data_IF_455660108435
#
_entry.id   IF_455660108435
#
_cell.length_a   1.000
_cell.length_b   1.000
_cell.length_c   1.000
_cell.angle_alpha   90.00
_cell.angle_beta   90.00
_cell.angle_gamma   90.00
#
_symmetry.space_group_name_H-M   'P 1'
#
loop_
_entity.id
_entity.type
_entity.pdbx_description
1 polymer ?
#
# COMPACT_ATOMS: atom_id res chain seq x y z
N UNK A 1 4.28 10.38 11.25
CA UNK A 1 5.82 10.74 11.44
C UNK A 1 6.80 10.59 10.37
N UNK A 2 7.06 11.10 8.85
CA UNK A 2 7.34 10.71 7.76
C UNK A 2 9.02 10.33 8.26
N UNK A 3 9.64 9.18 7.78
CA UNK A 3 10.98 9.40 7.50
C UNK A 3 11.67 8.22 8.05
N UNK A 4 11.18 7.35 8.79
CA UNK A 4 11.19 6.42 9.97
C UNK A 4 11.06 4.95 9.40
N UNK A 5 12.25 4.51 8.77
CA UNK A 5 12.52 3.30 8.43
C UNK A 5 12.71 2.32 9.66
N UNK A 6 12.00 1.45 9.77
CA UNK A 6 12.47 0.21 10.98
C UNK A 6 13.49 -0.17 10.70
N UNK A 7 14.62 -0.76 11.57
CA UNK A 7 15.29 -1.64 11.50
C UNK A 7 15.19 -2.68 11.23
N UNK A 8 14.10 -3.24 11.77
CA UNK A 8 13.63 -4.64 11.23
C UNK A 8 13.47 -5.06 9.34
N UNK A 9 13.16 -3.07 9.03
CA UNK A 9 12.62 -3.68 7.62
C UNK A 9 13.80 -3.38 7.04
N UNK A 10 14.79 -2.65 7.49
CA UNK A 10 16.31 -2.70 6.67
C UNK A 10 16.99 -4.30 6.52
N UNK A 11 16.86 -5.25 7.81
CA UNK A 11 17.08 -6.53 7.68
C UNK A 11 16.34 -7.43 6.59
N UNK A 12 15.33 -6.96 6.22
CA UNK A 12 14.31 -7.86 5.51
C UNK A 12 14.58 -6.98 4.15
N UNK A 13 15.51 -5.95 4.15
CA UNK A 13 16.33 -5.47 2.61
C UNK A 13 16.81 -6.63 1.66
N UNK A 14 17.92 -7.02 2.76
CA UNK A 14 19.13 -8.39 2.27
C UNK A 14 18.61 -9.52 2.45
N UNK A 15 17.79 -9.62 1.97
CA UNK A 15 16.68 -11.28 1.99
C UNK A 15 16.29 -11.58 0.64
N UNK A 16 17.24 -12.01 -0.25
CA UNK A 16 17.20 -12.89 -1.49
C UNK A 16 17.70 -11.76 -2.32
N UNK A 17 17.57 -12.05 -3.95
CA UNK A 17 18.13 -11.70 -4.58
C UNK A 17 17.81 -10.74 -5.54
N UNK A 18 15.92 -10.80 -4.93
CA UNK A 18 15.40 -9.22 -5.94
C UNK A 18 15.12 -8.78 -4.99
N UNK A 19 14.81 -7.41 -5.66
CA UNK A 19 14.34 -5.86 -4.73
C UNK A 19 13.05 -5.64 -4.72
N UNK A 20 13.05 -6.02 -3.87
CA UNK A 20 11.39 -6.52 -2.59
C UNK A 20 11.63 -6.09 -1.42
N UNK A 21 10.20 -5.91 -0.75
CA UNK A 21 9.90 -5.74 0.51
C UNK A 21 8.99 -6.48 1.04
N UNK A 22 8.75 -6.94 2.26
CA UNK A 22 7.96 -7.86 2.47
C UNK A 22 7.42 -7.45 4.44
N UNK A 23 6.08 -6.81 4.66
CA UNK A 23 5.26 -6.57 5.62
C UNK A 23 4.46 -7.31 6.09
N UNK A 24 4.69 -7.93 7.80
CA UNK A 24 3.59 -8.30 7.99
C UNK A 24 3.02 -7.79 9.15
N UNK A 25 1.94 -7.69 9.49
CA UNK A 25 1.00 -7.25 10.41
C UNK A 25 -0.61 -7.75 11.15
N UNK A 26 -0.20 -8.27 12.14
CA UNK A 26 -1.99 -8.99 13.07
C UNK A 26 -2.56 -7.92 12.88
N UNK A 27 -3.92 -7.83 12.30
CA UNK A 27 -5.02 -6.41 12.09
C UNK A 27 -6.00 -7.18 12.76
N UNK A 28 -6.75 -6.53 13.99
CA UNK A 28 -7.50 -7.12 15.06
C UNK A 28 -9.21 -6.94 14.33
N UNK A 29 -9.03 -7.51 12.92
CA UNK A 29 -10.55 -7.37 12.00
C UNK A 29 -10.35 -9.39 11.54
N UNK A 30 -11.75 -9.05 11.29
CA UNK A 30 -11.80 -10.50 10.21
C UNK A 30 -11.01 -10.54 9.09
N UNK A 31 -10.65 -11.67 8.47
CA UNK A 31 -10.84 -11.85 7.01
C UNK A 31 -11.32 -11.18 6.07
N UNK A 32 -12.54 -11.37 6.09
CA UNK A 32 -13.51 -10.38 5.48
C UNK A 32 -13.41 -9.18 5.51
N UNK A 33 -13.38 -8.32 6.80
CA UNK A 33 -13.53 -6.86 7.27
C UNK A 33 -12.17 -6.58 6.33
N UNK A 34 -10.76 -7.21 6.75
CA UNK A 34 -9.52 -6.70 6.05
C UNK A 34 -9.53 -6.91 4.46
N UNK A 35 -10.33 -7.88 4.09
CA UNK A 35 -10.64 -7.70 2.83
C UNK A 35 -11.37 -7.12 2.10
N UNK A 36 -12.54 -6.69 2.79
CA UNK A 36 -13.21 -4.93 1.73
C UNK A 36 -12.68 -3.93 1.65
N UNK A 37 -11.59 -3.78 3.32
CA UNK A 37 -10.87 -2.60 3.38
C UNK A 37 -9.53 -2.40 2.15
N UNK A 38 -9.65 -3.50 1.38
CA UNK A 38 -8.78 -3.62 -0.09
C UNK A 38 -9.60 -3.29 -0.95
N UNK A 39 -10.77 -3.75 -1.31
CA UNK A 39 -11.37 -3.62 -2.38
C UNK A 39 -12.86 -2.70 -2.67
N UNK A 40 -13.19 -2.31 -1.43
CA UNK A 40 -14.42 -1.08 -1.23
C UNK A 40 -13.81 0.20 -1.42
N UNK A 41 -13.50 0.93 -2.18
CA UNK A 41 -13.06 2.15 -2.32
C UNK A 41 -13.58 3.08 -1.28
N UNK A 42 -15.05 2.96 -0.54
CA UNK A 42 -15.15 3.67 0.72
C UNK A 42 -14.67 3.45 2.06
N UNK A 43 -14.18 2.16 1.77
CA UNK A 43 -12.96 1.64 3.14
C UNK A 43 -11.93 2.37 3.04
N UNK A 44 -11.32 2.38 1.71
CA UNK A 44 -9.56 2.46 1.40
C UNK A 44 -9.53 3.55 1.35
N UNK A 45 -10.62 5.01 1.30
CA UNK A 45 -10.52 6.00 1.49
C UNK A 45 -10.01 6.45 2.84
N UNK A 46 -10.34 5.67 3.74
CA UNK A 46 -9.88 6.07 5.09
C UNK A 46 -8.36 5.39 5.37
N UNK A 47 -7.94 4.71 4.57
CA UNK A 47 -6.26 4.44 4.93
C UNK A 47 -5.28 4.78 3.39
N UNK A 48 -5.96 4.60 2.59
CA UNK A 48 -4.71 4.31 0.68
C UNK A 48 -4.55 6.44 1.01
N UNK A 49 -3.71 6.21 1.62
CA UNK A 49 -3.25 8.12 1.16
C UNK A 49 -1.94 7.94 2.36
N UNK A 50 -0.79 7.39 1.77
CA UNK A 50 0.64 7.62 2.98
C UNK A 50 0.61 8.70 3.34
N UNK A 51 1.35 8.96 4.57
CA UNK A 51 2.11 10.19 5.56
C UNK A 51 1.03 11.17 5.69
N UNK A 52 1.60 12.18 5.15
CA UNK A 52 0.65 13.62 5.34
C UNK A 52 -0.03 13.74 3.66
N UNK A 53 0.07 12.68 2.77
CA UNK A 53 -1.24 12.90 1.73
C UNK A 53 -2.61 12.42 2.35
N UNK A 54 -3.37 13.04 1.37
CA UNK A 54 -4.98 13.30 1.36
C UNK A 54 -5.38 12.31 -0.20
N UNK A 55 -5.99 11.42 0.61
CA UNK A 55 -6.86 10.77 -0.53
C UNK A 55 -8.06 11.57 -1.58
N UNK A 56 -7.82 10.80 -2.39
CA UNK A 56 -8.74 11.55 -3.91
C UNK A 56 -10.16 11.02 -4.11
N UNK A 57 -9.40 9.84 -4.69
CA UNK A 57 -10.82 8.92 -5.47
C UNK A 57 -10.09 7.86 -5.11
N UNK A 58 -11.00 6.57 -5.58
CA UNK A 58 -10.21 5.20 -6.19
C UNK A 58 -11.19 4.58 -7.19
N UNK A 59 -10.73 3.61 -8.23
CA UNK A 59 -12.09 3.44 -8.85
C UNK A 59 -11.17 1.80 -8.86
N UNK A 60 -11.97 0.89 -8.80
CA UNK A 60 -11.64 -0.77 -8.68
C UNK A 60 -12.14 -1.29 -9.29
N UNK A 61 -11.90 -2.49 -9.92
CA UNK A 61 -12.93 -3.12 -10.98
C UNK A 61 -12.11 -4.72 -10.52
N UNK A 62 -12.42 -5.29 -9.05
CA UNK A 62 -11.73 -6.06 -7.99
C UNK A 62 -12.19 -7.67 -8.78
N UNK A 63 -11.23 -8.23 -9.63
CA UNK A 63 -11.57 -9.48 -10.65
C UNK A 63 -10.34 -9.60 -11.14
N UNK A 64 -9.94 -10.98 -11.75
CA UNK A 64 -8.54 -11.28 -12.12
C UNK A 64 -8.98 -10.31 -13.36
N UNK A 65 -7.70 -9.91 -14.35
CA UNK A 65 -7.64 -8.49 -15.57
C UNK A 65 -8.74 -7.66 -15.70
N UNK A 66 -9.58 -6.97 -14.52
CA UNK A 66 -9.94 -5.89 -14.07
C UNK A 66 -8.89 -4.61 -13.50
N UNK A 67 -8.87 -3.80 -13.71
CA UNK A 67 -7.98 -2.51 -13.40
C UNK A 67 -8.36 -1.65 -12.15
N UNK A 68 -7.35 -1.29 -12.03
CA UNK A 68 -7.89 0.01 -10.85
C UNK A 68 -7.08 1.30 -10.44
N UNK A 69 -7.39 2.26 -9.77
CA UNK A 69 -6.97 3.62 -9.91
C UNK A 69 -6.82 4.39 -8.58
N UNK A 70 -5.98 4.61 -7.40
CA UNK A 70 -6.01 5.13 -6.53
C UNK A 70 -5.47 6.30 -6.85
N UNK A 71 -6.20 8.04 -6.42
CA UNK A 71 -5.64 9.49 -6.61
C UNK A 71 -5.29 9.84 -5.16
N UNK A 72 -4.42 10.30 -4.84
CA UNK A 72 -3.90 11.03 -3.90
C UNK A 72 -3.30 12.16 -3.60
N UNK A 73 -3.32 13.19 -2.90
CA UNK A 73 -2.90 14.89 -3.32
C UNK A 73 -1.98 14.91 -2.25
N UNK A 74 -0.65 15.95 -2.62
CA UNK A 74 0.13 16.30 -1.75
C UNK A 74 0.79 15.75 -1.57
N UNK A 75 1.88 15.73 -0.30
CA UNK A 75 3.32 14.99 -0.34
C UNK A 75 3.48 14.11 0.84
N UNK A 76 3.72 12.96 1.06
CA UNK A 76 4.35 12.62 1.77
C UNK A 76 4.33 12.58 3.05
N UNK A 77 5.67 13.66 3.00
CA UNK A 77 5.96 14.44 3.94
C UNK A 77 5.79 15.32 3.92
N UNK A 78 4.78 15.82 4.73
CA UNK A 78 4.36 17.71 4.50
C UNK A 78 5.80 18.43 5.40
N UNK A 79 6.46 19.78 4.88
CA UNK A 79 7.66 20.43 5.26
C UNK A 79 6.99 21.61 5.19
N UNK A 80 7.46 22.16 6.21
CA UNK A 80 7.96 23.87 6.54
C UNK A 80 8.08 24.50 4.88
N UNK A 81 7.51 25.05 4.07
CA UNK A 81 7.01 26.07 3.14
C UNK A 81 7.08 25.24 2.15
N UNK A 82 5.76 24.42 2.21
CA UNK A 82 4.84 24.06 1.24
C UNK A 82 4.05 24.82 0.34
N UNK A 83 4.33 24.77 -1.27
CA UNK A 83 3.51 25.84 -1.72
C UNK A 83 1.93 25.15 -1.95
N UNK A 84 0.94 25.78 -2.35
CA UNK A 84 -0.52 25.21 -2.23
C UNK A 84 -0.33 24.61 -3.49
N UNK A 85 0.76 24.98 -4.63
CA UNK A 85 0.83 23.62 -5.71
C UNK A 85 1.22 22.64 -4.78
N UNK A 86 1.81 22.05 -4.19
CA UNK A 86 2.62 20.93 -3.46
C UNK A 86 1.28 20.47 -2.31
N UNK A 87 0.69 21.00 -1.99
CA UNK A 87 -0.64 20.43 -1.05
C UNK A 87 -1.49 20.08 -2.58
N UNK A 88 -1.49 20.28 -3.72
CA UNK A 88 -2.71 19.95 -4.49
C UNK A 88 -2.26 18.97 -5.78
N UNK A 89 -0.77 18.48 -5.42
CA UNK A 89 -0.14 17.58 -6.25
C UNK A 89 -0.57 16.08 -6.01
N UNK A 90 -1.34 15.97 -7.49
CA UNK A 90 -1.68 14.43 -7.65
C UNK A 90 -0.81 13.82 -7.94
N UNK A 91 -1.21 12.23 -7.40
CA UNK A 91 -0.05 11.44 -7.78
C UNK A 91 -1.48 10.47 -7.65
N UNK A 92 -0.69 9.47 -8.95
CA UNK A 92 -1.79 7.96 -9.15
C UNK A 92 -1.17 6.94 -8.98
N UNK A 93 -1.56 5.59 -8.31
CA UNK A 93 -1.26 4.93 -8.30
C UNK A 93 -2.08 3.64 -9.30
N UNK A 94 -1.50 2.95 -10.03
CA UNK A 94 -2.67 2.19 -11.07
C UNK A 94 -2.31 0.93 -11.04
N UNK A 95 -3.15 -0.76 -12.04
CA UNK A 95 -2.51 -1.38 -12.35
C UNK A 95 -3.42 -2.11 -12.33
N UNK A 96 -3.74 -3.77 -12.79
CA UNK A 96 -3.99 -4.81 -13.28
C UNK A 96 -3.71 -5.78 -11.82
N UNK A 97 -5.22 -6.05 -11.71
CA UNK A 97 -5.48 -7.53 -10.54
C UNK A 97 -5.33 -8.64 -11.62
N UNK A 98 -3.95 -9.41 -10.75
CA UNK A 98 -3.63 -10.64 -11.64
C UNK A 98 -4.49 -12.26 -10.84
N UNK A 99 -4.64 -11.83 -9.55
CA UNK A 99 -4.69 -12.98 -9.21
C UNK A 99 -5.51 -12.52 -8.06
N UNK A 100 -6.95 -12.65 -7.83
CA UNK A 100 -8.17 -12.36 -6.65
C UNK A 100 -8.61 -13.53 -6.03
N UNK A 101 -8.18 -14.20 -4.66
CA UNK A 101 -9.13 -15.18 -3.76
C UNK A 101 -9.91 -14.17 -2.94
N UNK A 102 -11.12 -14.40 -3.35
CA UNK A 102 -11.65 -13.83 -1.93
C UNK A 102 -11.53 -13.65 -0.81
N UNK A 103 -10.98 -12.89 0.56
CA UNK A 103 -10.45 -13.06 1.74
C UNK A 103 -9.18 -13.80 1.98
N UNK A 104 -8.61 -13.96 1.17
CA UNK A 104 -7.66 -14.96 1.01
C UNK A 104 -6.34 -14.06 0.33
N UNK A 105 -6.47 -13.69 -0.81
CA UNK A 105 -5.56 -13.20 -1.77
C UNK A 105 -5.70 -12.40 -2.53
N UNK A 106 -4.83 -11.31 -2.70
CA UNK A 106 -4.81 -10.11 -3.72
C UNK A 106 -3.60 -9.96 -4.49
N UNK A 107 -3.56 -10.34 -5.85
CA UNK A 107 -2.46 -10.14 -6.58
C UNK A 107 -2.57 -8.99 -7.37
N UNK A 108 -1.56 -7.57 -7.62
CA UNK A 108 -1.67 -6.69 -8.81
C UNK A 108 -0.39 -5.98 -9.05
N UNK A 109 -0.78 -5.50 -10.36
CA UNK A 109 0.32 -4.45 -10.52
C UNK A 109 0.48 -3.70 -10.05
N UNK A 110 1.68 -2.49 -10.19
CA UNK A 110 1.77 -1.38 -8.98
C UNK A 110 2.73 -0.30 -9.99
N UNK A 111 2.05 0.54 -10.40
CA UNK A 111 2.52 1.60 -10.95
C UNK A 111 2.31 3.19 -10.99
N UNK A 112 3.10 3.18 -10.26
CA UNK A 112 2.56 4.79 -9.46
C UNK A 112 3.29 6.14 -10.52
N UNK A 113 2.44 7.30 -10.61
CA UNK A 113 2.94 8.41 -11.74
C UNK A 113 3.89 8.67 -11.05
N UNK A 114 4.73 9.00 -10.18
CA UNK A 114 5.86 9.16 -9.61
C UNK A 114 7.36 8.76 -10.79
N UNK A 115 6.91 7.52 -10.83
CA UNK A 115 7.85 6.59 -11.45
C UNK A 115 7.23 6.00 -13.03
N UNK A 116 6.00 6.66 -14.21
CA UNK A 116 5.64 5.76 -14.76
C UNK A 116 5.99 4.53 -15.57
N UNK A 117 7.04 4.92 -16.04
CA UNK A 117 8.21 3.48 -16.66
C UNK A 117 8.26 2.55 -15.21
N UNK A 118 8.26 2.77 -14.39
CA UNK A 118 8.34 1.48 -13.47
C UNK A 118 7.20 0.66 -13.08
N UNK A 119 6.92 -0.53 -13.84
CA UNK A 119 6.00 -1.44 -13.15
C UNK A 119 6.02 -2.43 -12.22
N UNK A 120 5.65 -2.58 -10.92
CA UNK A 120 5.98 -3.56 -9.99
C UNK A 120 4.59 -4.12 -9.72
N UNK A 121 4.61 -5.35 -8.26
CA UNK A 121 3.74 -6.73 -8.19
C UNK A 121 3.81 -6.97 -6.54
N UNK A 122 2.06 -6.38 -6.59
CA UNK A 122 2.43 -6.52 -4.81
C UNK A 122 1.76 -7.74 -4.69
N UNK A 123 1.29 -8.33 -3.71
CA UNK A 123 0.96 -9.70 -3.76
C UNK A 123 0.13 -9.01 -2.41
N UNK A 124 -0.80 -9.66 -1.26
CA UNK A 124 -1.66 -9.55 -0.28
C UNK A 124 -1.90 -10.86 -0.07
N UNK A 125 -1.34 -11.38 1.11
CA UNK A 125 -1.83 -12.29 1.46
C UNK A 125 -2.64 -12.22 3.14
N UNK A 126 -3.49 -13.09 3.22
CA UNK A 126 -4.53 -13.14 4.39
C UNK A 126 -5.10 -14.60 5.20
N UNK A 127 -4.43 -14.39 6.41
CA UNK A 127 -4.61 -15.67 7.15
C UNK A 127 -5.52 -15.15 8.70
N UNK A 128 -6.12 -16.36 8.83
CA UNK A 128 -6.80 -16.00 10.45
C UNK A 128 -5.83 -16.83 11.30
N UNK A 129 -5.28 -15.76 12.23
CA UNK A 129 -4.45 -16.04 13.60
C UNK A 129 -5.47 -15.59 14.64
N UNK A 130 -4.63 -16.13 15.87
CA UNK A 130 -5.35 -15.60 17.33
C UNK A 130 -5.32 -14.20 17.58
N UNK A 131 -6.75 -13.62 17.86
CA UNK A 131 -6.70 -12.17 17.69
C UNK A 131 -6.89 -11.30 16.89
N UNK A 132 -6.96 -12.14 15.56
CA UNK A 132 -7.46 -11.46 13.95
C UNK A 132 -7.01 -12.03 12.80
N UNK A 133 -6.00 -11.36 12.11
CA UNK A 133 -5.86 -11.59 10.68
C UNK A 133 -4.63 -10.81 10.12
N UNK A 134 -3.77 -12.22 10.26
CA UNK A 134 -2.49 -11.79 9.51
C UNK A 134 -2.48 -11.06 8.32
N UNK A 135 -2.36 -9.96 7.53
CA UNK A 135 -1.47 -9.86 6.35
C UNK A 135 0.07 -9.38 6.70
N UNK A 136 0.12 -10.37 5.44
CA UNK A 136 1.45 -10.17 4.82
C UNK A 136 1.59 -9.57 3.24
N UNK A 137 1.98 -8.89 2.96
CA UNK A 137 2.49 -7.86 1.62
C UNK A 137 3.86 -8.11 1.18
N UNK A 138 3.43 -8.85 -0.25
CA UNK A 138 4.81 -8.75 -0.12
C UNK A 138 4.87 -7.66 -1.67
N UNK A 139 5.84 -6.81 -1.56
CA UNK A 139 6.00 -5.59 -3.01
C UNK A 139 7.53 -5.95 -3.78
N UNK A 140 7.33 -6.09 -4.87
CA UNK A 140 8.84 -6.78 -5.94
C UNK A 140 8.68 -6.57 -7.08
N UNK A 141 9.78 -6.82 -7.65
CA UNK A 141 9.95 -6.11 -8.92
C UNK A 141 10.40 -4.51 -8.79
N UNK A 142 11.21 -4.23 -8.13
CA UNK A 142 11.26 -2.80 -8.36
C UNK A 142 12.33 -2.60 -8.73
N UNK A 143 12.39 -1.24 -9.75
CA UNK A 143 13.71 -0.92 -10.76
C UNK A 143 15.08 -0.75 -9.72
N UNK A 144 14.86 -0.05 -8.73
CA UNK A 144 16.06 0.80 -7.74
C UNK A 144 15.79 -0.21 -6.71
N UNK A 145 16.63 0.21 -5.63
CA UNK A 145 16.85 0.32 -3.78
C UNK A 145 16.17 1.53 -3.60
N UNK A 146 16.57 2.14 -4.04
CA UNK A 146 15.75 3.71 -3.89
C UNK A 146 14.39 3.82 -3.91
N UNK A 147 13.69 3.34 -4.93
CA UNK A 147 12.72 3.28 -5.23
C UNK A 147 11.60 2.21 -4.36
N UNK A 148 12.40 1.06 -3.77
CA UNK A 148 11.71 0.15 -2.55
C UNK A 148 11.94 0.76 -1.82
N UNK A 149 12.71 1.06 -1.20
CA UNK A 149 13.32 2.11 0.01
C UNK A 149 12.08 2.96 1.04
N UNK A 150 11.63 3.75 -0.08
CA UNK A 150 10.27 4.51 -0.63
C UNK A 150 8.98 4.24 -0.44
N UNK A 151 9.17 2.76 -0.84
CA UNK A 151 7.93 1.78 -0.43
C UNK A 151 7.91 1.12 0.59
N UNK A 152 9.00 1.01 1.18
CA UNK A 152 8.65 0.51 3.00
C UNK A 152 8.51 1.56 3.62
N UNK A 153 8.77 3.17 3.59
CA UNK A 153 7.92 3.70 4.09
C UNK A 153 6.57 4.28 4.42
N UNK A 154 5.94 4.07 2.70
CA UNK A 154 5.17 4.16 2.26
C UNK A 154 4.13 3.06 3.09
N UNK A 155 4.34 1.91 2.59
CA UNK A 155 3.50 0.75 3.68
C UNK A 155 3.36 0.85 4.93
N UNK A 156 4.75 1.27 5.54
CA UNK A 156 4.09 1.18 6.71
C UNK A 156 3.25 2.23 7.52
N UNK A 157 3.50 3.30 6.67
CA UNK A 157 2.40 4.32 7.37
C UNK A 157 0.88 4.04 6.93
N UNK A 158 0.75 3.05 5.67
CA UNK A 158 -0.70 2.53 5.39
C UNK A 158 -1.14 1.70 5.89
N UNK A 159 -0.06 1.01 6.99
CA UNK A 159 -0.85 -0.35 7.60
C UNK A 159 -1.02 0.21 8.84
N UNK A 160 -0.29 0.93 9.46
CA UNK A 160 -0.58 2.12 10.71
C UNK A 160 -2.28 2.18 10.37
N UNK A 161 -2.52 2.96 9.44
CA UNK A 161 -3.71 3.84 8.88
C UNK A 161 -4.92 2.44 9.00
N UNK A 162 -5.04 1.25 7.62
CA UNK A 162 -5.31 0.52 8.01
C UNK A 162 -5.60 0.11 9.30
N UNK A 163 -4.93 -0.63 10.61
CA UNK A 163 -5.17 -0.90 11.05
C UNK A 163 -5.78 -0.02 11.77
N UNK A 164 -6.09 1.60 12.34
CA UNK A 164 -6.55 2.43 12.70
C UNK A 164 -7.77 2.59 12.25
N UNK A 165 -8.39 2.29 10.93
CA UNK A 165 -9.65 2.40 10.38
C UNK A 165 -10.65 1.26 10.91
N UNK A 166 -10.10 -0.02 10.59
CA UNK A 166 -10.72 -1.24 11.01
C UNK A 166 -10.67 -1.85 12.22
N UNK A 167 -9.92 -1.31 13.20
CA UNK A 167 -10.13 -2.38 14.33
C UNK A 167 -10.41 -1.15 15.06
N UNK A 168 -11.90 -2.11 15.94
CA UNK A 168 -12.90 -1.19 16.24
C UNK A 168 -13.03 -1.54 17.99
#
# INVERSE_FOLDING_TARGET
>A
MCGMATLELEQKKNEGSALKLELTRVIRASRARVYEAWTRPEILQKWHAPGDMNFVSATLDVREGGTYEVLSQGMMCAKEGMTEEDRKRQVAVRGEYLRVIPNELLQFTWNGSWAPTETSMVTVFLRDVEGGTEIRLRHEQFATESSRDGHVMGWESLFGKLAAAIEA
#
